data_IF_681476918216
#
_entry.id   IF_681476918216
#
_cell.length_a   1.000
_cell.length_b   1.000
_cell.length_c   1.000
_cell.angle_alpha   90.00
_cell.angle_beta   90.00
_cell.angle_gamma   90.00
#
_symmetry.space_group_name_H-M   'P 1'
#
loop_
_entity.id
_entity.type
_entity.pdbx_description
1 polymer ?
#
# COMPACT_ATOMS: atom_id res chain seq x y z
N UNK A 1 42.45 -24.63 21.89
CA UNK A 1 41.57 -25.20 20.85
C UNK A 1 40.15 -25.27 21.08
N UNK A 2 39.25 -24.49 20.37
CA UNK A 2 37.67 -24.81 20.10
C UNK A 2 37.36 -24.96 18.58
N UNK A 3 37.17 -26.39 17.75
CA UNK A 3 36.70 -26.80 17.09
C UNK A 3 35.22 -26.30 16.21
N UNK A 4 35.37 -24.84 15.35
CA UNK A 4 34.03 -24.98 14.42
C UNK A 4 33.62 -25.59 13.85
N UNK A 5 33.19 -26.76 13.88
CA UNK A 5 32.81 -27.65 12.62
C UNK A 5 31.27 -27.16 12.00
N UNK A 6 31.97 -25.95 10.85
CA UNK A 6 31.30 -25.69 9.94
C UNK A 6 31.10 -26.63 8.39
N UNK A 7 30.06 -26.93 8.32
CA UNK A 7 29.95 -27.63 6.87
C UNK A 7 30.38 -27.01 5.71
N UNK A 8 31.13 -26.88 5.26
CA UNK A 8 31.86 -26.17 4.11
C UNK A 8 31.95 -27.13 3.32
N UNK A 9 30.85 -27.61 2.39
CA UNK A 9 30.58 -28.24 0.70
C UNK A 9 31.61 -27.42 -0.20
N UNK A 10 32.29 -28.42 -0.19
CA UNK A 10 33.36 -27.29 -1.54
C UNK A 10 32.86 -28.20 -2.54
N UNK A 11 31.71 -27.04 -3.50
CA UNK A 11 31.65 -27.11 -4.98
C UNK A 11 32.57 -26.99 -5.86
N UNK A 12 33.33 -28.04 -6.90
CA UNK A 12 34.08 -27.82 -7.84
C UNK A 12 33.20 -26.37 -8.48
N UNK A 13 33.86 -25.33 -9.17
CA UNK A 13 33.06 -23.99 -9.92
C UNK A 13 33.73 -24.95 -11.71
N UNK A 14 32.43 -24.89 -12.38
CA UNK A 14 33.18 -25.40 -14.36
C UNK A 14 33.59 -23.76 -15.06
N UNK A 15 33.25 -22.73 -14.06
CA UNK A 15 34.01 -21.64 -15.21
C UNK A 15 35.20 -21.29 -15.07
N UNK A 16 36.04 -20.55 -15.83
CA UNK A 16 37.41 -20.24 -16.12
C UNK A 16 37.80 -19.28 -15.53
N UNK A 17 36.50 -18.46 -14.88
CA UNK A 17 37.23 -16.88 -14.17
C UNK A 17 37.26 -17.24 -13.10
N UNK A 18 38.21 -16.86 -12.33
CA UNK A 18 39.23 -17.18 -10.81
C UNK A 18 38.25 -17.00 -9.65
N UNK A 19 38.33 -18.00 -8.65
CA UNK A 19 37.16 -18.14 -7.73
C UNK A 19 36.59 -17.33 -7.44
N UNK A 20 35.12 -17.12 -8.01
CA UNK A 20 33.89 -15.73 -7.98
C UNK A 20 33.25 -16.30 -6.22
N UNK A 21 33.48 -15.30 -4.98
CA UNK A 21 33.39 -15.41 -4.32
C UNK A 21 31.97 -16.35 -3.46
N UNK A 22 32.23 -16.79 -3.19
CA UNK A 22 30.80 -18.27 -2.27
C UNK A 22 30.18 -18.57 -1.53
N UNK A 23 29.85 -17.09 -1.08
CA UNK A 23 29.31 -16.88 0.36
C UNK A 23 27.74 -16.15 -0.07
N UNK A 24 27.46 -15.52 -1.22
CA UNK A 24 26.70 -14.96 -1.49
C UNK A 24 25.23 -15.87 -1.57
N UNK A 25 25.22 -17.36 -1.82
CA UNK A 25 23.91 -18.17 -1.32
C UNK A 25 23.61 -18.23 0.44
N UNK A 26 24.99 -18.34 1.08
CA UNK A 26 25.11 -19.00 2.85
C UNK A 26 24.90 -17.43 3.33
N UNK A 27 24.46 -16.40 2.97
CA UNK A 27 24.51 -15.10 3.74
C UNK A 27 23.00 -14.53 3.52
N UNK A 28 22.65 -15.20 2.62
CA UNK A 28 20.92 -14.93 2.61
C UNK A 28 20.26 -15.83 3.23
N UNK A 29 20.54 -17.06 3.97
CA UNK A 29 19.97 -17.55 4.88
C UNK A 29 20.35 -17.59 5.94
N UNK A 30 20.91 -16.23 7.19
CA UNK A 30 21.57 -15.29 8.30
C UNK A 30 20.07 -14.82 7.97
N UNK A 31 19.59 -15.00 9.80
CA UNK A 31 18.42 -13.95 9.77
C UNK A 31 18.11 -13.02 9.82
N UNK A 32 19.76 -11.93 10.40
CA UNK A 32 19.57 -10.55 10.62
C UNK A 32 19.48 -10.23 8.43
N UNK A 33 20.46 -11.19 7.92
CA UNK A 33 20.13 -11.12 6.25
C UNK A 33 18.73 -11.47 5.64
N UNK A 34 17.77 -12.36 5.84
CA UNK A 34 16.94 -12.89 5.57
C UNK A 34 15.64 -11.77 5.68
N UNK A 35 15.54 -11.18 6.85
CA UNK A 35 14.65 -10.14 7.18
C UNK A 35 14.46 -8.86 6.49
N UNK A 36 15.93 -8.46 5.80
CA UNK A 36 15.99 -7.55 4.44
C UNK A 36 15.36 -7.81 3.28
N UNK A 37 15.30 -9.39 2.99
CA UNK A 37 14.51 -9.67 1.92
C UNK A 37 13.05 -10.21 1.71
N UNK A 38 13.03 -10.40 2.78
CA UNK A 38 11.56 -10.87 3.53
C UNK A 38 10.46 -9.48 2.65
N UNK A 39 10.00 -10.30 1.60
CA UNK A 39 9.51 -9.03 1.10
C UNK A 39 7.87 -8.88 1.90
N UNK A 40 7.99 -7.62 2.18
CA UNK A 40 6.53 -7.14 2.97
C UNK A 40 5.06 -7.55 2.52
N UNK A 41 4.52 -8.27 2.83
CA UNK A 41 3.22 -8.65 2.58
C UNK A 41 2.81 -7.87 1.38
N UNK A 42 2.53 -8.24 0.61
CA UNK A 42 1.68 -8.19 -1.00
C UNK A 42 1.05 -6.69 -0.48
N UNK A 43 0.93 -5.28 -0.96
CA UNK A 43 0.57 -4.12 -0.56
C UNK A 43 -0.80 -4.59 -1.29
N UNK A 44 -1.94 -4.37 -0.45
CA UNK A 44 -3.19 -4.31 -0.99
C UNK A 44 -2.96 -3.67 -2.53
N UNK A 45 -3.75 -4.31 -3.22
CA UNK A 45 -4.12 -3.81 -4.59
C UNK A 45 -4.56 -1.85 -4.44
N UNK A 46 -4.57 -1.47 -5.16
CA UNK A 46 -5.10 0.20 -4.99
C UNK A 46 -6.25 -0.28 -6.50
N UNK A 47 -7.36 0.49 -5.54
CA UNK A 47 -8.51 0.13 -6.51
C UNK A 47 -8.18 1.06 -8.09
N UNK A 48 -8.31 0.06 -9.30
CA UNK A 48 -8.03 0.28 -10.26
C UNK A 48 -8.93 1.62 -11.14
N UNK A 49 -8.83 2.39 -11.69
CA UNK A 49 -10.11 3.63 -12.37
C UNK A 49 -10.87 3.23 -12.27
N UNK A 50 -11.25 1.89 -13.41
CA UNK A 50 -12.41 1.14 -13.42
C UNK A 50 -13.39 0.71 -12.08
N UNK A 51 -12.48 0.17 -11.37
CA UNK A 51 -13.28 -0.43 -9.98
C UNK A 51 -13.96 0.63 -9.65
N UNK A 52 -13.29 2.12 -9.48
CA UNK A 52 -13.96 3.53 -9.15
C UNK A 52 -15.29 3.76 -10.01
N UNK A 53 -15.29 3.89 -11.63
CA UNK A 53 -16.44 3.92 -11.85
C UNK A 53 -17.59 3.28 -12.20
N UNK A 54 -17.33 2.13 -11.35
CA UNK A 54 -18.21 0.55 -11.50
C UNK A 54 -18.99 1.20 -10.26
N UNK A 55 -18.29 1.48 -9.31
CA UNK A 55 -18.74 1.95 -7.83
C UNK A 55 -19.35 3.21 -8.30
N UNK A 56 -19.39 3.86 -8.85
CA UNK A 56 -19.91 5.39 -9.19
C UNK A 56 -21.51 5.49 -9.38
N UNK A 57 -21.95 5.65 -8.32
CA UNK A 57 -23.98 6.06 -8.88
C UNK A 57 -24.38 7.05 -9.02
N UNK A 58 -25.55 7.58 -9.90
CA UNK A 58 -26.52 8.95 -9.30
C UNK A 58 -26.68 9.55 -8.35
N UNK A 59 -26.12 9.27 -7.22
CA UNK A 59 -25.93 9.74 -6.29
C UNK A 59 -24.66 10.29 -6.20
N UNK A 60 -23.52 10.09 -6.47
CA UNK A 60 -22.37 10.99 -6.84
C UNK A 60 -22.78 12.34 -7.51
N UNK A 61 -23.49 12.07 -8.17
CA UNK A 61 -24.08 13.38 -9.59
C UNK A 61 -24.73 14.08 -8.53
N UNK A 62 -25.44 13.95 -7.51
CA UNK A 62 -26.07 14.92 -6.76
C UNK A 62 -28.45 14.31 -7.29
N UNK A 63 -28.31 13.64 -8.08
CA UNK A 63 -29.42 13.63 -8.88
C UNK A 63 -30.27 13.32 -7.47
N UNK A 64 -29.92 12.51 -6.70
CA UNK A 64 -31.00 12.11 -5.21
C UNK A 64 -30.80 13.04 -4.30
N UNK A 65 -30.15 14.13 -4.38
CA UNK A 65 -30.06 15.29 -3.23
C UNK A 65 -30.96 16.04 -3.33
N UNK A 66 -31.55 16.49 -4.55
CA UNK A 66 -33.18 17.07 -4.52
C UNK A 66 -34.37 16.57 -4.20
N UNK A 67 -34.51 15.26 -3.81
CA UNK A 67 -35.98 14.11 -3.96
C UNK A 67 -35.92 14.20 -2.69
N UNK A 68 -34.96 14.08 -1.40
CA UNK A 68 -35.52 13.66 -0.01
C UNK A 68 -35.16 14.80 0.85
N UNK A 69 -35.35 16.61 0.24
CA UNK A 69 -35.48 17.21 1.06
C UNK A 69 -34.71 17.85 2.29
N UNK A 70 -33.81 16.95 2.54
CA UNK A 70 -32.93 17.08 3.91
C UNK A 70 -32.01 18.66 3.68
N UNK A 71 -31.68 18.80 2.29
CA UNK A 71 -31.05 19.74 1.76
C UNK A 71 -31.30 21.41 2.26
N UNK A 72 -32.86 21.44 1.79
CA UNK A 72 -33.64 22.26 1.95
C UNK A 72 -33.69 22.44 3.35
N UNK A 73 -34.06 21.64 4.18
CA UNK A 73 -34.21 21.89 5.37
C UNK A 73 -33.06 22.39 6.37
N UNK A 74 -31.94 21.60 6.05
CA UNK A 74 -30.85 22.73 6.53
C UNK A 74 -30.34 24.01 6.33
N UNK A 75 -30.55 24.13 4.79
CA UNK A 75 -29.96 25.78 4.21
C UNK A 75 -30.55 26.85 4.34
N UNK A 76 -31.94 26.37 4.29
CA UNK A 76 -33.65 27.47 5.15
C UNK A 76 -32.49 28.22 5.97
N UNK A 77 -32.40 27.70 7.53
CA UNK A 77 -32.21 28.14 8.65
C UNK A 77 -30.97 28.61 8.77
N UNK A 78 -29.99 28.20 7.87
CA UNK A 78 -28.73 28.72 8.03
C UNK A 78 -28.33 30.18 6.45
N UNK A 79 -29.34 29.96 5.87
CA UNK A 79 -29.70 31.43 4.43
C UNK A 79 -30.19 32.38 5.60
N UNK A 80 -31.11 32.41 6.54
CA UNK A 80 -31.99 32.84 7.11
C UNK A 80 -30.59 33.99 7.82
N UNK A 81 -30.05 33.21 9.17
CA UNK A 81 -28.88 33.72 9.89
C UNK A 81 -28.12 34.41 9.09
N UNK A 82 -27.71 33.87 7.98
CA UNK A 82 -26.77 34.61 6.98
C UNK A 82 -26.97 35.90 6.72
N UNK A 83 -28.52 36.37 5.87
CA UNK A 83 -29.12 37.33 5.88
C UNK A 83 -29.10 38.53 6.53
N UNK A 84 -29.63 37.81 7.93
CA UNK A 84 -29.75 38.56 9.57
C UNK A 84 -28.36 39.18 9.50
N UNK A 85 -27.11 38.24 9.64
CA UNK A 85 -25.48 39.04 9.58
C UNK A 85 -25.03 39.73 8.72
N UNK A 86 -26.09 39.40 7.44
CA UNK A 86 -25.37 41.12 6.41
C UNK A 86 -26.46 41.79 6.73
N UNK A 87 -27.51 42.17 6.90
CA UNK A 87 -27.80 43.57 7.52
C UNK A 87 -27.38 44.08 8.81
N UNK A 88 -27.10 43.31 9.63
CA UNK A 88 -26.09 43.73 10.96
C UNK A 88 -24.98 44.56 10.45
#
# INVERSE_FOLDING_TARGET
MMALEGNIVHVLNPSRRGPAYRYFEATKKLSRVRDLFEKLSKLRKRRTIYDIYKNIDASYYGYKDEEDGVLARVEGPTEAKMRVKAEE
#
